data_IF_666280140982
#
_entry.id   IF_666280140982
#
_cell.length_a   1.000
_cell.length_b   1.000
_cell.length_c   1.000
_cell.angle_alpha   90.00
_cell.angle_beta   90.00
_cell.angle_gamma   90.00
#
_symmetry.space_group_name_H-M   'P 1'
#
loop_
_entity.id
_entity.type
_entity.pdbx_description
1 polymer ?
#
# COMPACT_ATOMS: atom_id res chain seq x y z
N UNK A 1 -11.07 -8.34 17.61
CA UNK A 1 -10.06 -6.97 17.46
C UNK A 1 -10.29 -6.62 16.23
N UNK A 2 -10.51 -5.33 15.81
CA UNK A 2 -10.54 -4.61 14.44
C UNK A 2 -8.66 -4.23 14.31
N UNK A 3 -8.33 -4.48 12.65
CA UNK A 3 -7.18 -5.00 11.80
C UNK A 3 -7.28 -3.45 11.35
N UNK A 4 -6.29 -2.44 11.56
CA UNK A 4 -6.47 -1.66 11.17
C UNK A 4 -5.02 -1.35 9.67
N UNK A 5 -5.45 -1.07 8.28
CA UNK A 5 -4.86 -0.95 7.19
C UNK A 5 -4.39 0.03 6.87
N UNK A 6 -3.30 0.53 6.77
CA UNK A 6 -2.71 1.97 6.10
C UNK A 6 -1.76 1.72 5.19
N UNK A 7 -2.27 2.78 4.32
CA UNK A 7 -1.31 3.10 3.14
C UNK A 7 0.26 3.54 3.08
N UNK A 8 1.07 3.09 3.09
CA UNK A 8 2.56 3.65 3.20
C UNK A 8 3.10 3.85 2.05
N UNK A 9 4.04 4.55 2.15
CA UNK A 9 5.27 4.45 0.89
C UNK A 9 6.60 4.57 1.80
N UNK A 10 7.55 3.90 0.44
CA UNK A 10 8.91 3.82 1.22
C UNK A 10 10.01 4.34 -0.12
N UNK A 11 10.89 5.40 0.16
CA UNK A 11 11.25 5.94 -0.76
C UNK A 11 12.53 4.55 -1.09
N UNK A 12 12.80 4.31 -2.75
CA UNK A 12 13.70 3.33 -3.38
C UNK A 12 14.60 3.98 -3.91
N UNK A 13 15.25 3.11 -4.74
CA UNK A 13 16.33 3.94 -6.01
C UNK A 13 15.23 4.34 -6.87
N UNK A 14 15.78 5.43 -8.14
CA UNK A 14 15.49 6.00 -9.06
C UNK A 14 14.62 7.15 -8.58
N UNK A 15 14.47 7.73 -7.40
CA UNK A 15 13.60 8.69 -7.08
C UNK A 15 12.21 8.13 -7.33
N UNK A 16 12.18 6.69 -6.89
CA UNK A 16 10.70 6.11 -6.48
C UNK A 16 10.33 6.41 -5.21
N UNK A 17 8.94 5.77 -4.87
CA UNK A 17 8.14 5.44 -3.59
C UNK A 17 7.39 3.92 -3.93
N UNK A 18 7.58 3.34 -3.19
CA UNK A 18 6.90 2.03 -3.43
C UNK A 18 6.01 2.07 -2.67
N UNK A 19 4.55 2.12 -2.74
CA UNK A 19 3.34 1.94 -1.76
C UNK A 19 3.56 0.41 -0.95
N UNK A 20 3.04 0.65 -0.12
CA UNK A 20 2.50 -0.94 0.63
C UNK A 20 1.63 -0.36 1.69
N UNK A 21 1.08 -1.49 2.27
CA UNK A 21 0.00 -1.67 3.09
C UNK A 21 0.89 -2.04 4.50
N UNK A 22 0.48 -1.21 5.57
CA UNK A 22 0.75 -1.48 6.94
C UNK A 22 -0.29 -2.09 7.82
N UNK A 23 -0.26 -3.05 8.61
CA UNK A 23 -1.22 -3.85 8.90
C UNK A 23 -0.80 -3.63 10.53
N UNK A 24 -1.97 -3.43 11.66
CA UNK A 24 -1.80 -2.98 12.59
C UNK A 24 -3.07 -4.24 13.64
N UNK A 25 -2.90 -4.88 14.06
CA UNK A 25 -2.11 -5.65 14.69
C UNK A 25 -1.41 -6.34 13.09
N UNK A 26 -0.48 -7.15 13.21
CA UNK A 26 0.23 -8.01 12.38
C UNK A 26 -0.90 -9.09 11.69
N UNK A 27 -0.73 -9.38 11.06
CA UNK A 27 -1.39 -10.41 10.63
C UNK A 27 -0.77 -11.95 9.81
N UNK A 28 -1.68 -13.07 9.76
CA UNK A 28 -0.57 -14.36 9.42
C UNK A 28 -0.53 -13.75 7.99
N UNK A 29 0.95 -14.09 7.29
CA UNK A 29 0.96 -14.30 5.97
C UNK A 29 0.40 -15.86 5.38
N UNK A 30 -0.45 -15.32 3.94
CA UNK A 30 -1.20 -16.33 3.54
C UNK A 30 -0.52 -17.74 2.80
N UNK A 31 0.59 -17.60 3.05
CA UNK A 31 1.28 -18.52 2.43
C UNK A 31 2.44 -19.32 3.82
N UNK A 32 2.56 -18.82 4.30
CA UNK A 32 3.78 -18.84 5.86
C UNK A 32 3.26 -19.23 6.92
N UNK A 33 1.80 -18.63 7.20
CA UNK A 33 1.34 -18.55 8.68
C UNK A 33 2.17 -17.37 9.38
N UNK A 34 3.45 -17.22 9.28
CA UNK A 34 4.17 -15.99 9.66
C UNK A 34 3.65 -14.64 10.15
N UNK A 35 3.30 -14.47 11.09
CA UNK A 35 2.70 -12.57 11.20
C UNK A 35 3.62 -11.91 10.03
N UNK A 36 3.22 -10.98 9.66
CA UNK A 36 3.56 -10.18 8.60
C UNK A 36 2.79 -8.79 9.36
N UNK A 37 3.36 -7.70 9.16
CA UNK A 37 2.86 -6.28 9.34
C UNK A 37 2.53 -5.37 7.88
N UNK A 38 3.78 -5.99 6.60
CA UNK A 38 3.35 -5.36 5.29
C UNK A 38 3.26 -5.89 4.00
N UNK A 39 2.33 -5.76 3.40
CA UNK A 39 2.38 -5.99 2.22
C UNK A 39 2.62 -4.89 0.87
N UNK A 40 3.50 -5.17 -0.09
CA UNK A 40 3.95 -4.58 -0.88
C UNK A 40 3.17 -4.66 -2.06
N UNK A 41 2.86 -3.57 -2.92
CA UNK A 41 1.59 -4.09 -3.55
C UNK A 41 2.05 -3.38 -5.59
N UNK A 42 3.58 -3.34 -5.48
CA UNK A 42 4.01 -3.16 -6.80
C UNK A 42 3.63 -2.07 -7.42
N UNK A 43 3.23 -1.01 -6.66
CA UNK A 43 2.77 0.23 -7.23
C UNK A 43 3.45 1.39 -6.82
N UNK A 44 3.91 1.95 -7.77
CA UNK A 44 5.42 3.07 -7.04
C UNK A 44 4.18 4.50 -7.78
N UNK A 45 4.93 5.75 -7.23
CA UNK A 45 4.96 6.79 -7.67
C UNK A 45 6.89 7.60 -7.71
N UNK A 46 6.30 8.53 -8.31
CA UNK A 46 7.40 9.37 -8.55
C UNK A 46 7.84 10.29 -6.86
N UNK A 47 8.50 10.55 -6.87
CA UNK A 47 8.99 11.24 -5.48
C UNK A 47 8.88 12.38 -5.98
N UNK A 48 9.27 12.93 -6.90
CA UNK A 48 9.41 14.47 -7.35
C UNK A 48 8.18 14.70 -8.68
N UNK A 49 7.40 14.80 -8.92
CA UNK A 49 6.75 15.14 -10.10
C UNK A 49 6.87 16.03 -10.63
N UNK A 50 7.52 16.06 -11.70
CA UNK A 50 8.08 17.56 -12.60
C UNK A 50 6.90 18.46 -12.83
N UNK A 51 6.30 17.31 -14.09
CA UNK A 51 5.14 17.86 -15.10
C UNK A 51 4.16 17.24 -15.05
N UNK A 52 2.94 17.22 -15.62
CA UNK A 52 1.57 17.13 -15.38
C UNK A 52 1.35 15.54 -15.65
N UNK A 53 1.87 14.61 -16.64
CA UNK A 53 2.10 14.02 -16.65
C UNK A 53 2.66 12.80 -15.67
N UNK A 54 3.47 12.71 -15.13
CA UNK A 54 4.24 12.47 -13.61
C UNK A 54 3.20 12.81 -12.53
N UNK A 55 1.97 14.07 -12.58
CA UNK A 55 1.40 14.37 -11.08
C UNK A 55 0.08 13.34 -11.54
N UNK A 56 -0.43 12.71 -12.47
CA UNK A 56 -1.18 12.26 -13.12
C UNK A 56 -1.37 10.78 -12.62
N UNK A 57 0.15 9.98 -13.07
CA UNK A 57 0.72 8.83 -12.77
C UNK A 57 0.51 8.36 -11.53
N UNK A 58 0.74 9.43 -10.22
CA UNK A 58 0.86 9.37 -9.06
C UNK A 58 -0.76 9.44 -8.59
N UNK A 59 -1.30 10.23 -9.10
CA UNK A 59 -3.08 10.30 -8.92
C UNK A 59 -3.58 9.08 -9.30
N UNK A 60 -3.47 8.42 -10.32
CA UNK A 60 -4.06 7.37 -10.82
C UNK A 60 -3.42 5.78 -10.01
N UNK A 61 -2.44 5.77 -9.69
CA UNK A 61 -1.57 5.29 -8.53
C UNK A 61 -2.25 5.13 -7.18
N UNK A 62 -1.88 6.43 -7.15
CA UNK A 62 -2.42 6.80 -5.50
C UNK A 62 -4.02 6.00 -5.17
N UNK A 63 -4.90 6.87 -6.38
CA UNK A 63 -6.09 6.04 -6.43
C UNK A 63 -6.57 4.10 -6.21
N UNK A 64 -5.33 3.71 -7.11
CA UNK A 64 -5.80 1.87 -7.25
C UNK A 64 -5.40 1.85 -6.06
N UNK A 65 -4.22 1.77 -4.97
CA UNK A 65 -3.73 1.71 -3.82
C UNK A 65 -4.78 1.80 -2.53
N UNK A 66 -5.06 3.39 -2.88
CA UNK A 66 -6.23 3.35 -1.93
C UNK A 66 -7.79 2.65 -2.00
N UNK A 67 -7.68 2.02 -3.47
CA UNK A 67 -8.92 0.87 -3.98
C UNK A 67 -8.36 -0.30 -2.99
N UNK A 68 -7.28 -1.08 -3.40
CA UNK A 68 -6.71 -2.40 -2.61
C UNK A 68 -6.50 -2.02 -0.71
N UNK A 69 -5.95 -0.78 -0.72
CA UNK A 69 -6.34 -0.61 0.94
C UNK A 69 -7.33 -0.78 1.36
N UNK A 70 -8.71 -0.19 0.65
CA UNK A 70 -10.18 -0.36 1.26
C UNK A 70 -10.57 -1.92 1.31
N UNK A 71 -10.29 -2.73 -0.03
CA UNK A 71 -10.75 -4.17 -0.08
C UNK A 71 -10.42 -4.66 1.01
N UNK A 72 -8.60 -4.47 1.25
CA UNK A 72 -8.00 -5.29 2.90
C UNK A 72 -8.34 -4.89 4.37
N UNK A 73 -9.18 -3.62 4.12
CA UNK A 73 -9.47 -3.32 5.56
C UNK A 73 -11.02 -3.98 5.72
N UNK A 74 -11.72 -4.12 4.79
CA UNK A 74 -13.12 -4.59 4.48
C UNK A 74 -13.37 -6.23 4.77
N UNK A 75 -11.96 -7.07 3.99
CA UNK A 75 -11.71 -8.34 4.72
C UNK A 75 -11.33 -8.50 5.67
N UNK A 76 -10.59 -7.74 6.35
CA UNK A 76 -9.98 -8.25 7.74
C UNK A 76 -10.78 -7.68 8.98
N UNK A 77 -12.11 -6.97 8.26
CA UNK A 77 -13.19 -6.55 9.90
C UNK A 77 -14.02 -7.55 9.58
N UNK A 78 -14.02 -8.44 8.20
CA UNK A 78 -15.41 -9.29 8.41
C UNK A 78 -15.29 -10.28 9.95
N UNK A 79 -16.66 -10.26 10.19
CA UNK A 79 -16.80 -11.18 11.33
C UNK A 79 -16.60 -12.63 11.21
#
# INVERSE_FOLDING_TARGET
MAIKVKLREKKISGKRLSLYLDFYPAIPHPKTGEPTRREFLGIYLFDKPKNPVDKLHNENNLTIAESIREQRQNVLNKP
#
